data_IF_872734478570
#
_entry.id   IF_872734478570
#
_cell.length_a   1.000
_cell.length_b   1.000
_cell.length_c   1.000
_cell.angle_alpha   90.00
_cell.angle_beta   90.00
_cell.angle_gamma   90.00
#
_symmetry.space_group_name_H-M   'P 1'
#
loop_
_entity.id
_entity.type
_entity.pdbx_description
1 polymer ?
#
# COMPACT_ATOMS: atom_id res chain seq x y z
N UNK A 1 -13.07 19.96 -22.08
CA UNK A 1 -13.55 21.20 -20.91
C UNK A 1 -14.08 19.93 -19.89
N UNK A 2 -13.13 19.85 -18.98
CA UNK A 2 -13.16 18.58 -17.98
C UNK A 2 -13.93 19.49 -16.69
N UNK A 3 -14.36 18.73 -15.53
CA UNK A 3 -14.65 19.40 -14.75
C UNK A 3 -14.02 18.57 -13.28
N UNK A 4 -13.97 19.92 -12.30
CA UNK A 4 -12.96 19.48 -10.75
C UNK A 4 -13.42 18.17 -10.34
N UNK A 5 -12.65 17.48 -9.84
CA UNK A 5 -13.05 16.30 -9.31
C UNK A 5 -13.73 16.68 -7.45
N UNK A 6 -13.56 17.62 -7.14
CA UNK A 6 -13.71 17.69 -5.78
C UNK A 6 -14.79 18.55 -5.85
N UNK A 7 -15.16 20.12 -6.28
CA UNK A 7 -16.54 20.07 -6.68
C UNK A 7 -17.05 20.32 -8.03
N UNK A 8 -17.10 19.14 -9.00
CA UNK A 8 -17.80 19.26 -10.05
C UNK A 8 -17.56 20.94 -11.09
N UNK A 9 -16.69 21.62 -10.48
CA UNK A 9 -16.92 23.08 -11.21
C UNK A 9 -16.54 23.08 -12.99
N UNK A 10 -16.69 23.57 -13.89
CA UNK A 10 -16.02 23.30 -14.89
C UNK A 10 -14.44 24.02 -15.03
N UNK A 11 -13.78 23.04 -15.54
CA UNK A 11 -12.03 23.70 -15.35
C UNK A 11 -11.55 23.26 -17.31
N UNK A 12 -10.63 24.04 -17.50
CA UNK A 12 -10.33 23.91 -18.67
C UNK A 12 -8.85 23.06 -18.58
N UNK A 13 -8.48 22.02 -19.67
CA UNK A 13 -7.45 21.44 -19.23
C UNK A 13 -6.12 21.78 -19.16
N UNK A 14 -5.66 23.08 -19.11
CA UNK A 14 -4.52 23.72 -18.72
C UNK A 14 -4.32 24.37 -17.47
N UNK A 15 -5.17 24.52 -16.75
CA UNK A 15 -5.69 24.93 -15.06
C UNK A 15 -5.07 23.76 -14.44
N UNK A 16 -4.08 25.14 -13.51
CA UNK A 16 -3.55 24.63 -12.27
C UNK A 16 -4.49 24.53 -10.93
N UNK A 17 -5.27 25.05 -10.68
CA UNK A 17 -5.99 25.04 -9.34
C UNK A 17 -7.13 25.22 -10.21
N UNK A 18 -8.63 24.42 -9.72
CA UNK A 18 -9.63 25.05 -9.47
C UNK A 18 -9.79 26.40 -8.69
N UNK A 19 -10.90 27.21 -9.51
CA UNK A 19 -10.90 28.79 -8.98
C UNK A 19 -11.92 28.55 -8.05
N UNK A 20 -12.71 27.28 -7.97
CA UNK A 20 -13.78 27.41 -6.97
C UNK A 20 -13.62 26.53 -5.73
N UNK A 21 -12.79 25.64 -5.46
CA UNK A 21 -12.61 25.28 -4.51
C UNK A 21 -10.83 25.35 -3.89
N UNK A 22 -9.71 25.77 -4.82
CA UNK A 22 -8.48 25.70 -4.59
C UNK A 22 -7.60 24.80 -5.31
N UNK A 23 -8.45 23.36 -5.51
CA UNK A 23 -8.06 21.88 -5.80
C UNK A 23 -7.28 22.17 -6.79
N UNK A 24 -6.07 21.53 -6.59
CA UNK A 24 -4.50 21.80 -7.63
C UNK A 24 -5.42 19.97 -8.84
N UNK A 25 -4.90 20.64 -9.70
CA UNK A 25 -5.78 20.11 -10.71
C UNK A 25 -4.31 19.02 -11.36
N UNK A 26 -3.20 19.32 -11.23
CA UNK A 26 -2.20 18.68 -11.69
C UNK A 26 -1.93 17.62 -10.89
N UNK A 27 -2.66 17.42 -9.85
CA UNK A 27 -2.10 15.95 -8.42
C UNK A 27 -3.81 15.46 -8.97
N UNK A 28 -3.56 14.11 -8.81
CA UNK A 28 -4.63 13.08 -8.94
C UNK A 28 -4.13 12.42 -7.60
N UNK A 29 -4.82 11.85 -6.43
CA UNK A 29 -4.51 10.73 -5.67
C UNK A 29 -5.98 10.57 -5.34
N UNK A 30 -5.64 8.81 -4.46
CA UNK A 30 -6.60 8.43 -3.62
C UNK A 30 -7.30 9.50 -2.50
N UNK A 31 -8.60 9.43 -2.08
CA UNK A 31 -9.18 9.96 -1.09
C UNK A 31 -8.01 9.84 0.53
N UNK A 32 -7.86 10.94 0.95
CA UNK A 32 -7.29 10.79 2.14
C UNK A 32 -8.28 10.14 3.26
N UNK A 33 -7.84 9.46 4.07
CA UNK A 33 -8.56 9.07 5.29
C UNK A 33 -9.51 7.24 4.50
N UNK A 34 -8.82 7.20 3.81
CA UNK A 34 -9.33 5.67 2.92
C UNK A 34 -10.64 5.84 2.27
N UNK A 35 -11.79 4.59 2.09
CA UNK A 35 -12.39 4.61 1.49
C UNK A 35 -13.82 5.43 2.11
N UNK A 36 -14.64 6.23 1.31
CA UNK A 36 -15.73 7.09 2.52
C UNK A 36 -15.94 6.44 3.53
N UNK A 37 -16.46 6.80 4.45
CA UNK A 37 -17.41 6.39 5.65
C UNK A 37 -19.18 5.75 5.66
N UNK A 38 -19.45 5.31 4.01
CA UNK A 38 -20.41 4.73 3.77
C UNK A 38 -20.47 2.84 4.24
N UNK A 39 -21.39 2.49 5.40
CA UNK A 39 -20.92 1.18 5.19
C UNK A 39 -22.04 0.34 4.15
N UNK A 40 -22.12 -0.54 3.73
CA UNK A 40 -22.19 -1.68 2.54
C UNK A 40 -23.59 -1.62 3.63
N UNK A 41 -25.11 -1.27 2.76
CA UNK A 41 -26.03 -1.46 3.27
C UNK A 41 -26.60 -3.11 3.73
N UNK A 42 -25.99 -3.96 3.01
CA UNK A 42 -26.10 -5.38 4.09
C UNK A 42 -25.34 -6.34 3.99
N UNK A 43 -25.25 -7.22 5.48
CA UNK A 43 -24.71 -7.99 5.63
C UNK A 43 -24.42 -9.11 4.41
N UNK A 44 -23.15 -9.83 4.33
CA UNK A 44 -22.73 -10.74 3.53
C UNK A 44 -23.70 -11.96 3.75
N UNK A 45 -24.94 -12.01 4.58
CA UNK A 45 -25.57 -13.17 4.49
C UNK A 45 -26.76 -13.17 3.80
N UNK A 46 -27.13 -11.62 3.47
CA UNK A 46 -28.21 -11.42 2.98
C UNK A 46 -29.02 -9.85 3.93
N UNK A 47 -28.89 -10.27 4.91
CA UNK A 47 -29.38 -9.67 6.16
C UNK A 47 -29.01 -8.11 6.18
N UNK A 48 -30.26 -7.32 6.75
CA UNK A 48 -30.03 -5.97 6.79
C UNK A 48 -30.32 -4.95 7.71
N UNK A 49 -30.14 -6.31 8.98
CA UNK A 49 -30.57 -5.72 10.10
C UNK A 49 -29.36 -5.88 11.26
N UNK A 50 -29.14 -4.73 11.99
CA UNK A 50 -27.97 -5.08 12.75
C UNK A 50 -28.30 -4.44 14.31
N UNK A 51 -27.75 -5.30 15.18
CA UNK A 51 -27.68 -4.77 16.42
C UNK A 51 -27.04 -3.25 17.06
N UNK A 52 -27.36 -3.19 18.23
CA UNK A 52 -27.02 -1.89 19.04
C UNK A 52 -25.25 -1.68 18.42
N UNK A 53 -24.48 -3.30 18.72
CA UNK A 53 -23.13 -3.07 18.93
C UNK A 53 -22.69 -3.58 16.88
N UNK A 54 -23.54 -3.74 16.23
CA UNK A 54 -23.00 -3.90 14.97
C UNK A 54 -23.01 -5.11 14.29
N UNK A 55 -23.77 -5.83 14.97
CA UNK A 55 -23.68 -7.32 14.36
C UNK A 55 -24.67 -7.91 13.97
N UNK A 56 -24.93 -8.27 13.03
CA UNK A 56 -26.21 -8.74 11.79
C UNK A 56 -26.97 -9.71 13.07
N UNK A 57 -28.29 -9.20 12.69
CA UNK A 57 -28.92 -10.17 13.80
C UNK A 57 -29.50 -11.64 12.79
N UNK A 58 -29.41 -11.40 11.79
CA UNK A 58 -29.47 -12.93 11.21
C UNK A 58 -28.42 -13.75 11.10
N UNK A 59 -27.30 -13.46 11.19
CA UNK A 59 -25.71 -14.48 10.92
C UNK A 59 -25.09 -14.22 12.08
N UNK A 60 -25.21 -13.17 13.59
CA UNK A 60 -24.16 -12.87 13.77
C UNK A 60 -22.83 -12.42 13.67
N UNK A 61 -22.63 -11.99 12.20
CA UNK A 61 -21.27 -11.45 11.54
C UNK A 61 -21.31 -9.59 11.76
N UNK A 62 -20.23 -8.88 12.29
CA UNK A 62 -19.76 -7.71 12.30
C UNK A 62 -20.59 -6.92 10.80
N UNK A 63 -21.10 -5.71 10.99
CA UNK A 63 -21.23 -4.90 10.07
C UNK A 63 -20.30 -4.81 9.13
N UNK A 64 -20.64 -5.31 7.86
CA UNK A 64 -19.29 -4.66 6.68
C UNK A 64 -18.83 -3.39 6.92
N UNK A 65 -17.95 -3.10 6.76
CA UNK A 65 -17.04 -1.75 6.76
C UNK A 65 -16.41 -1.52 4.62
N UNK A 66 -16.75 0.04 4.89
CA UNK A 66 -16.29 0.29 4.19
C UNK A 66 -15.14 0.22 3.15
N UNK A 67 -14.29 -0.30 4.59
CA UNK A 67 -12.57 -0.36 4.22
C UNK A 67 -12.79 -2.50 4.42
N UNK A 68 -13.57 -3.37 4.05
CA UNK A 68 -13.39 -4.54 3.91
C UNK A 68 -13.17 -4.94 2.57
N UNK A 69 -13.16 -4.14 1.53
CA UNK A 69 -12.76 -4.01 0.38
C UNK A 69 -13.01 -2.47 -0.37
N UNK A 70 -11.75 -2.77 -1.09
CA UNK A 70 -11.15 -1.35 -1.34
C UNK A 70 -11.08 -1.06 -2.42
N UNK A 71 -11.10 -0.51 -3.49
CA UNK A 71 -10.87 -0.44 -5.07
C UNK A 71 -10.50 0.90 -5.53
N UNK A 72 -9.32 1.31 -5.68
CA UNK A 72 -9.08 2.48 -6.24
C UNK A 72 -8.37 2.49 -8.16
N UNK A 73 -8.65 3.61 -8.48
CA UNK A 73 -8.23 3.26 -9.95
C UNK A 73 -7.70 4.70 -10.50
N UNK A 74 -6.43 4.92 -10.70
CA UNK A 74 -6.58 6.43 -11.50
C UNK A 74 -5.51 6.27 -13.12
N UNK A 75 -5.23 6.67 -13.66
CA UNK A 75 -4.51 6.38 -14.82
C UNK A 75 -3.16 5.83 -14.78
N UNK A 76 -2.58 4.38 -14.85
CA UNK A 76 -1.53 3.54 -14.86
C UNK A 76 -0.98 3.20 -13.64
N UNK A 77 -1.91 3.37 -12.52
CA UNK A 77 -1.78 3.06 -11.20
C UNK A 77 -3.47 2.38 -10.50
N UNK A 78 -3.51 1.18 -9.97
CA UNK A 78 -4.64 0.67 -9.44
C UNK A 78 -4.08 -0.06 -7.98
N UNK A 79 -5.39 0.32 -7.46
CA UNK A 79 -4.88 -1.01 -5.88
C UNK A 79 -6.29 -1.29 -5.69
N UNK A 80 -6.19 -2.63 -4.70
CA UNK A 80 -7.06 -3.34 -4.02
C UNK A 80 -6.46 -3.76 -2.65
N UNK A 81 -7.65 -3.42 -1.99
CA UNK A 81 -7.59 -3.71 -0.48
C UNK A 81 -8.92 -5.03 -0.10
N UNK A 82 -8.26 -5.82 0.62
CA UNK A 82 -9.47 -6.86 1.21
C UNK A 82 -9.30 -7.17 2.38
N UNK A 83 -10.25 -6.89 3.33
CA UNK A 83 -10.10 -7.77 4.51
C UNK A 83 -9.46 -9.07 4.92
N UNK A 84 -9.94 -9.98 3.75
CA UNK A 84 -9.52 -11.63 4.15
C UNK A 84 -11.09 -11.97 4.72
N UNK A 85 -10.79 -13.12 5.10
CA UNK A 85 -11.14 -14.29 5.21
C UNK A 85 -11.59 -14.55 6.97
N UNK A 86 -10.74 -14.00 7.98
CA UNK A 86 -10.48 -14.41 8.94
C UNK A 86 -10.14 -12.95 10.03
N UNK A 87 -9.25 -12.32 9.83
CA UNK A 87 -9.80 -10.97 10.51
C UNK A 87 -10.68 -10.27 10.44
N UNK A 88 -11.19 -9.42 11.69
CA UNK A 88 -12.39 -8.82 11.98
C UNK A 88 -11.91 -7.25 11.35
N UNK A 89 -10.96 -6.73 11.19
CA UNK A 89 -10.94 -5.39 10.34
C UNK A 89 -10.27 -5.54 10.20
N UNK A 90 -10.03 -4.60 8.60
CA UNK A 90 -8.87 -4.33 7.69
C UNK A 90 -8.06 -3.07 7.75
N UNK A 91 -7.08 -3.95 8.84
CA UNK A 91 -5.91 -3.17 9.43
C UNK A 91 -4.38 -2.44 8.53
N UNK A 92 -4.82 -2.63 6.76
CA UNK A 92 -4.09 -2.76 6.21
C UNK A 92 -4.49 -1.15 5.43
N UNK A 93 -3.52 -0.38 5.13
CA UNK A 93 -4.30 0.97 4.06
C UNK A 93 -3.22 1.13 2.59
N UNK A 94 -3.58 1.73 1.97
CA UNK A 94 -3.41 2.14 0.49
C UNK A 94 -3.62 3.48 -0.24
N UNK A 95 -2.55 4.32 -0.47
CA UNK A 95 -2.43 5.44 -1.42
C UNK A 95 -1.74 5.48 -2.25
N UNK A 96 -2.02 6.07 -3.45
CA UNK A 96 -1.11 6.61 -4.73
C UNK A 96 -1.92 7.83 -5.20
N UNK A 97 -1.07 8.58 -6.13
CA UNK A 97 -1.34 9.62 -6.84
C UNK A 97 -0.58 9.64 -8.12
N UNK A 98 -1.13 10.43 -9.21
CA UNK A 98 -0.43 10.75 -9.78
C UNK A 98 -0.14 12.48 -10.44
N UNK A 99 0.93 12.78 -10.04
CA UNK A 99 1.11 14.71 -10.54
C UNK A 99 1.67 14.57 -12.45
N UNK A 100 0.44 14.95 -12.87
CA UNK A 100 0.44 15.17 -14.31
C UNK A 100 1.94 15.50 -14.91
N UNK A 101 2.34 14.75 -16.00
CA UNK A 101 3.73 15.14 -16.36
C UNK A 101 5.47 15.26 -15.37
N UNK A 102 4.80 14.45 -14.43
CA UNK A 102 6.23 13.98 -13.69
C UNK A 102 6.21 12.74 -13.12
N UNK A 103 4.84 11.69 -12.96
CA UNK A 103 5.05 10.52 -12.38
C UNK A 103 4.29 10.28 -11.88
N UNK A 104 3.92 9.10 -10.70
CA UNK A 104 3.03 7.81 -9.75
C UNK A 104 4.06 7.77 -8.83
N UNK A 105 3.04 8.12 -7.47
CA UNK A 105 3.49 7.52 -6.13
C UNK A 105 2.76 6.73 -5.88
N UNK A 106 3.00 5.21 -5.08
CA UNK A 106 2.50 4.55 -4.50
C UNK A 106 2.68 4.20 -3.15
N UNK A 107 1.85 4.16 -2.41
CA UNK A 107 2.37 3.57 -1.09
C UNK A 107 1.25 2.73 -0.30
N UNK A 108 1.73 1.78 0.26
CA UNK A 108 1.20 0.45 1.60
C UNK A 108 1.53 0.33 2.42
N UNK A 109 0.41 0.40 3.61
CA UNK A 109 1.13 0.46 4.84
C UNK A 109 0.33 -1.11 5.23
N UNK A 110 1.01 -1.95 6.39
CA UNK A 110 0.29 -3.05 6.53
C UNK A 110 0.20 -2.55 8.17
N UNK A 111 -1.13 -2.79 8.69
CA UNK A 111 -0.85 -2.50 10.59
C UNK A 111 -0.43 -3.28 11.51
N UNK A 112 0.24 -3.21 12.21
CA UNK A 112 1.02 -4.43 13.05
C UNK A 112 -0.52 -4.74 13.99
N UNK A 113 -1.01 -6.25 13.82
CA UNK A 113 -2.02 -6.85 14.22
C UNK A 113 -1.92 -6.37 15.85
N UNK A 114 -0.69 -6.75 16.19
CA UNK A 114 -0.58 -7.14 17.89
C UNK A 114 -0.30 -5.56 18.66
N UNK A 115 -0.97 -4.23 17.93
CA UNK A 115 -0.66 -3.05 18.36
C UNK A 115 -1.84 -2.41 18.80
N UNK A 116 -2.07 -1.76 19.11
CA UNK A 116 -2.89 -0.88 19.60
C UNK A 116 -3.53 0.02 18.02
N UNK A 117 -4.92 0.24 17.15
CA UNK A 117 -4.92 1.42 16.56
C UNK A 117 -4.31 0.93 15.03
N UNK A 118 -4.18 -0.14 14.88
CA UNK A 118 -3.34 -0.59 13.75
C UNK A 118 -3.86 -0.10 12.37
N UNK A 119 -5.01 0.16 12.39
CA UNK A 119 -5.57 0.09 10.91
C UNK A 119 -5.49 1.72 10.95
N UNK A 120 -5.50 2.79 12.13
CA UNK A 120 -5.07 3.97 12.28
C UNK A 120 -3.82 4.45 12.12
N UNK A 121 -2.79 3.59 12.28
CA UNK A 121 -1.40 3.71 12.14
C UNK A 121 -0.82 3.45 10.37
N UNK A 122 -1.69 2.78 10.00
CA UNK A 122 -1.42 2.53 8.62
C UNK A 122 -2.01 3.44 7.87
N UNK A 123 -3.27 3.95 8.12
CA UNK A 123 -3.87 5.00 7.17
C UNK A 123 -3.17 6.48 7.25
N UNK A 124 -2.71 6.93 8.56
CA UNK A 124 -2.08 7.64 8.67
C UNK A 124 -0.69 8.00 8.01
N UNK A 125 -0.52 6.60 7.93
CA UNK A 125 1.34 6.45 7.20
C UNK A 125 0.68 6.66 5.51
N UNK A 126 0.01 5.79 4.90
CA UNK A 126 -0.28 6.08 3.80
C UNK A 126 -0.63 7.74 3.14
N UNK A 127 -1.46 8.27 3.89
CA UNK A 127 -1.88 9.85 3.70
C UNK A 127 -0.94 10.46 3.92
N UNK A 128 0.44 10.51 5.04
CA UNK A 128 1.32 11.70 5.09
C UNK A 128 2.42 11.11 3.79
N UNK A 129 2.68 9.94 4.06
CA UNK A 129 3.36 9.49 2.57
C UNK A 129 3.28 10.23 1.68
N UNK A 130 1.64 9.82 1.22
CA UNK A 130 1.58 10.37 0.05
C UNK A 130 1.43 11.66 -0.67
N UNK A 131 1.03 12.02 0.70
CA UNK A 131 1.46 14.00 0.52
C UNK A 131 2.51 14.39 0.53
N UNK A 132 3.73 14.02 1.10
CA UNK A 132 5.01 14.21 0.75
C UNK A 132 5.77 13.86 -0.54
N UNK A 133 5.02 12.54 -1.00
CA UNK A 133 5.54 12.11 -2.14
C UNK A 133 5.03 12.55 -3.34
N UNK A 134 4.52 12.76 -3.28
CA UNK A 134 3.35 13.86 -4.44
C UNK A 134 3.99 15.19 -4.67
N UNK A 135 3.73 15.67 -3.36
CA UNK A 135 4.30 17.60 -3.40
C UNK A 135 5.11 17.94 -3.76
N UNK A 136 6.67 16.54 -3.42
CA UNK A 136 7.49 16.35 -3.64
C UNK A 136 8.03 16.03 -4.90
N UNK A 137 7.46 15.07 -5.59
CA UNK A 137 7.46 14.59 -7.23
C UNK A 137 6.95 15.75 -7.85
N UNK A 138 5.72 16.83 -7.87
CA UNK A 138 5.51 17.92 -8.40
C UNK A 138 6.63 18.94 -8.54
N UNK A 139 7.68 18.91 -7.32
CA UNK A 139 8.37 20.27 -7.33
C UNK A 139 9.88 19.49 -7.80
N UNK A 140 9.66 18.16 -8.34
CA UNK A 140 10.86 18.02 -9.58
C UNK A 140 12.05 17.00 -8.23
N UNK A 141 11.64 17.24 -6.91
CA UNK A 141 13.12 16.38 -6.02
C UNK A 141 13.06 14.96 -6.57
N UNK A 142 14.28 15.17 -5.46
CA UNK A 142 15.22 13.42 -6.22
C UNK A 142 14.31 12.30 -5.48
N UNK A 143 14.02 11.44 -6.07
CA UNK A 143 13.17 9.98 -5.60
C UNK A 143 13.49 9.45 -4.56
N UNK A 144 14.73 9.01 -3.80
CA UNK A 144 15.04 8.81 -2.50
C UNK A 144 15.32 9.44 -1.78
N UNK A 145 16.09 11.22 -1.97
CA UNK A 145 15.32 11.71 -0.68
C UNK A 145 13.86 12.07 -0.42
N UNK A 146 13.01 11.95 -1.50
CA UNK A 146 11.40 11.95 -1.59
C UNK A 146 11.26 11.09 -0.41
N UNK A 147 11.55 9.71 -0.94
CA UNK A 147 11.11 8.46 0.19
C UNK A 147 11.30 8.35 1.42
N UNK A 148 12.57 9.30 1.50
CA UNK A 148 13.08 9.46 3.08
C UNK A 148 12.32 9.68 3.46
N UNK A 149 12.06 11.54 2.76
CA UNK A 149 11.26 12.14 3.53
C UNK A 149 9.18 11.59 4.02
N UNK A 150 8.98 10.84 3.52
CA UNK A 150 7.88 10.11 3.08
C UNK A 150 8.17 9.60 4.38
N UNK A 151 8.86 8.39 4.33
CA UNK A 151 9.03 7.75 5.73
C UNK A 151 9.29 8.45 7.05
N UNK A 152 10.24 9.24 6.92
CA UNK A 152 9.90 10.42 8.52
C UNK A 152 9.07 10.84 8.81
N UNK A 153 8.53 11.58 7.80
CA UNK A 153 7.29 12.22 7.86
C UNK A 153 5.73 11.12 8.60
N UNK A 154 5.92 10.22 7.91
CA UNK A 154 4.85 8.98 8.06
C UNK A 154 5.22 7.76 9.90
N UNK A 155 6.63 8.10 9.66
CA UNK A 155 7.17 7.93 11.19
C UNK A 155 6.47 8.42 12.40
N UNK A 156 6.62 9.80 11.85
CA UNK A 156 6.45 11.03 13.03
C UNK A 156 4.60 11.13 13.37
N UNK A 157 3.98 10.64 11.88
CA UNK A 157 2.63 10.96 12.25
C UNK A 157 2.24 9.31 13.25
N UNK A 158 2.17 8.55 12.76
CA UNK A 158 1.96 7.50 13.41
C UNK A 158 2.21 7.43 14.71
N UNK A 159 3.77 8.18 15.24
CA UNK A 159 4.44 7.99 16.36
C UNK A 159 3.06 9.03 17.24
N UNK A 160 3.24 9.81 16.64
CA UNK A 160 1.37 10.75 17.38
C UNK A 160 0.55 10.61 17.59
N UNK A 161 -0.26 8.92 17.11
CA UNK A 161 -0.95 8.14 17.73
C UNK A 161 -0.73 7.82 19.34
N UNK A 162 0.78 7.58 19.58
CA UNK A 162 1.06 7.07 20.46
C UNK A 162 0.32 7.68 21.83
N UNK A 163 -0.12 6.91 23.13
CA UNK A 163 -0.62 7.66 24.15
C UNK A 163 0.78 7.44 25.27
N UNK A 164 0.81 7.78 26.09
CA UNK A 164 2.46 8.34 26.40
C UNK A 164 1.99 7.11 27.93
N UNK A 165 0.74 6.87 28.52
CA UNK A 165 0.15 6.02 29.70
C UNK A 165 -0.16 4.56 29.27
N UNK A 166 -0.48 4.04 28.07
CA UNK A 166 -0.81 3.24 27.40
C UNK A 166 0.35 1.96 28.08
N UNK A 167 -0.23 0.62 28.77
CA UNK A 167 0.58 -0.46 28.86
C UNK A 167 1.14 -1.03 27.41
N UNK A 168 -0.04 -0.57 26.59
CA UNK A 168 -0.10 -1.67 24.90
C UNK A 168 0.98 -1.14 24.29
N UNK A 169 1.56 -1.72 22.97
CA UNK A 169 2.27 -1.82 22.03
C UNK A 169 1.68 -0.42 20.82
N UNK A 170 2.60 0.54 21.20
CA UNK A 170 2.46 1.41 20.08
C UNK A 170 2.14 1.54 18.92
N UNK A 171 1.06 1.83 18.44
CA UNK A 171 0.44 2.09 16.96
C UNK A 171 1.72 1.90 15.98
N UNK A 172 1.51 0.48 15.11
CA UNK A 172 2.80 0.25 14.37
C UNK A 172 2.06 0.00 13.19
N UNK A 173 3.27 -0.04 12.04
CA UNK A 173 2.36 -0.55 10.90
C UNK A 173 3.69 -0.64 10.11
N UNK A 174 3.99 -1.12 9.09
CA UNK A 174 5.00 -1.64 7.97
C UNK A 174 4.84 -0.38 6.61
N UNK A 175 5.64 -0.20 5.80
CA UNK A 175 6.02 0.38 4.93
C UNK A 175 6.65 0.37 3.31
N UNK A 176 5.89 0.41 2.50
CA UNK A 176 6.40 0.28 1.19
C UNK A 176 6.03 1.09 0.30
N UNK A 177 6.36 1.97 -0.62
CA UNK A 177 6.06 2.43 -1.51
C UNK A 177 6.96 2.54 -3.03
N UNK A 178 6.58 3.16 -3.91
CA UNK A 178 6.97 2.92 -5.13
C UNK A 178 6.70 4.77 -5.97
N UNK A 179 7.91 5.60 -6.07
CA UNK A 179 8.15 6.42 -7.14
C UNK A 179 8.26 6.37 -8.23
N UNK A 180 7.44 6.54 -9.02
CA UNK A 180 7.77 6.17 -10.86
C UNK A 180 7.80 7.60 -11.40
N UNK A 181 8.96 7.89 -12.33
CA UNK A 181 9.28 9.10 -13.15
C UNK A 181 9.30 8.58 -14.81
N UNK A 182 9.74 9.52 -15.39
CA UNK A 182 10.19 9.32 -16.76
C UNK A 182 11.16 8.72 -16.79
N UNK A 183 11.69 7.13 -17.08
CA UNK A 183 12.93 6.43 -17.14
C UNK A 183 13.69 5.36 -15.99
N UNK A 184 12.73 6.06 -14.61
CA UNK A 184 13.50 5.29 -13.57
C UNK A 184 12.13 5.22 -12.51
N UNK A 185 12.50 4.18 -11.59
CA UNK A 185 11.39 3.74 -10.06
C UNK A 185 12.23 3.68 -9.40
N UNK A 186 11.85 4.19 -7.90
CA UNK A 186 12.45 4.21 -6.55
C UNK A 186 11.34 3.45 -5.73
N UNK A 187 11.88 2.31 -5.50
CA UNK A 187 11.10 1.70 -4.42
C UNK A 187 12.04 2.12 -3.01
N UNK A 188 10.92 2.06 -1.74
CA UNK A 188 11.39 2.07 -0.62
C UNK A 188 10.62 1.77 0.33
N UNK A 189 11.01 0.78 1.63
CA UNK A 189 10.01 0.35 2.38
C UNK A 189 11.13 0.21 4.24
N UNK A 190 10.12 -0.09 4.52
CA UNK A 190 10.47 -0.83 6.22
C UNK A 190 9.20 -1.97 7.03
N UNK A 191 9.93 -2.76 7.17
CA UNK A 191 8.99 -4.02 7.84
C UNK A 191 9.24 -5.17 6.25
N UNK A 192 8.02 -6.06 6.47
CA UNK A 192 7.93 -7.39 5.33
C UNK A 192 6.89 -7.22 4.32
N UNK A 193 6.26 -5.66 4.15
CA UNK A 193 5.72 -5.61 2.81
C UNK A 193 6.45 -5.36 1.58
N UNK A 194 5.85 -5.65 0.02
CA UNK A 194 7.09 -5.96 -0.79
C UNK A 194 6.68 -5.02 -1.88
N UNK A 195 7.71 -5.28 -2.55
CA UNK A 195 7.79 -4.75 -4.08
C UNK A 195 8.14 -5.72 -4.78
N UNK A 196 7.43 -5.89 -5.96
CA UNK A 196 7.80 -6.81 -7.28
C UNK A 196 7.89 -6.30 -8.51
N UNK A 197 8.81 -6.81 -9.21
CA UNK A 197 9.05 -6.02 -10.66
C UNK A 197 8.40 -7.30 -11.71
N UNK A 198 7.50 -7.01 -12.24
CA UNK A 198 7.15 -7.69 -13.60
C UNK A 198 7.08 -7.28 -14.90
N UNK A 199 8.46 -7.73 -15.09
CA UNK A 199 8.55 -7.09 -17.22
C UNK A 199 8.05 -8.46 -17.90
N UNK A 200 8.71 -7.90 -19.04
CA UNK A 200 8.76 -9.21 -20.29
C UNK A 200 9.75 -10.42 -20.08
N UNK A 201 11.10 -9.59 -19.20
CA UNK A 201 12.31 -10.25 -19.16
C UNK A 201 12.00 -11.21 -18.30
N UNK A 202 11.39 -11.03 -17.56
CA UNK A 202 10.62 -12.23 -16.13
C UNK A 202 9.86 -10.93 -15.18
N UNK A 203 10.11 -11.49 -13.61
CA UNK A 203 9.98 -10.92 -12.47
C UNK A 203 10.83 -10.94 -11.44
N UNK A 204 10.86 -10.21 -10.65
CA UNK A 204 12.14 -9.88 -9.67
C UNK A 204 11.58 -9.55 -8.33
N UNK A 205 11.75 -10.00 -6.61
CA UNK A 205 11.62 -9.48 -5.86
C UNK A 205 12.95 -7.79 -5.44
N UNK A 206 12.09 -7.30 -5.32
CA UNK A 206 13.47 -5.66 -5.35
C UNK A 206 13.05 -5.28 -3.63
N UNK A 207 12.62 -5.94 -2.67
CA UNK A 207 12.66 -5.85 -1.46
C UNK A 207 13.30 -6.70 -0.88
N UNK A 208 13.85 -6.55 0.50
CA UNK A 208 14.46 -7.09 1.27
C UNK A 208 13.45 -6.97 3.14
N UNK A 209 12.96 -8.03 3.18
CA UNK A 209 11.91 -7.88 4.37
C UNK A 209 12.93 -7.51 5.53
N UNK A 210 12.26 -6.56 6.38
CA UNK A 210 12.74 -5.77 7.70
C UNK A 210 12.27 -7.38 9.35
N UNK A 211 12.73 -8.71 8.93
CA UNK A 211 11.91 -9.62 10.40
C UNK A 211 13.87 -10.12 10.44
N UNK A 212 13.36 -10.47 11.61
CA UNK A 212 14.43 -11.18 12.74
C UNK A 212 14.76 -12.35 11.83
N UNK A 213 14.72 -13.24 11.23
CA UNK A 213 14.91 -14.40 9.89
C UNK A 213 15.87 -13.31 9.29
N UNK A 214 15.34 -12.41 8.71
CA UNK A 214 16.33 -12.19 7.75
C UNK A 214 17.15 -11.54 7.85
N UNK A 215 17.72 -10.50 9.23
CA UNK A 215 18.64 -9.88 9.56
C UNK A 215 19.76 -10.79 10.15
N UNK A 216 19.19 -12.42 10.56
CA UNK A 216 20.18 -13.32 10.89
C UNK A 216 21.09 -13.92 9.87
N UNK A 217 20.34 -13.84 9.29
CA UNK A 217 20.68 -14.80 7.74
C UNK A 217 21.27 -13.53 7.08
N UNK A 218 21.18 -12.34 7.21
CA UNK A 218 22.24 -11.11 6.43
C UNK A 218 23.22 -10.94 7.52
N UNK A 219 23.53 -11.16 8.59
CA UNK A 219 24.69 -11.33 9.38
C UNK A 219 25.41 -12.88 9.62
N UNK A 220 24.71 -13.74 8.91
CA UNK A 220 25.51 -15.17 8.21
C UNK A 220 25.49 -15.88 10.12
N UNK A 221 24.53 -15.35 10.63
CA UNK A 221 24.20 -15.88 12.05
C UNK A 221 23.84 -17.55 11.52
N UNK A 222 22.49 -17.02 11.07
CA UNK A 222 22.06 -18.96 10.14
C UNK A 222 21.73 -18.65 9.11
N UNK A 223 21.80 -20.07 8.34
CA UNK A 223 21.09 -19.80 6.76
C UNK A 223 19.49 -19.63 7.01
N UNK A 224 18.74 -19.46 5.53
CA UNK A 224 17.75 -19.23 5.50
C UNK A 224 16.61 -20.48 6.08
N UNK A 225 17.24 -21.57 5.67
CA UNK A 225 16.49 -22.57 6.06
C UNK A 225 16.04 -22.96 7.44
N UNK A 226 17.27 -22.44 8.51
CA UNK A 226 17.27 -22.52 10.08
C UNK A 226 16.58 -21.11 10.23
N UNK A 227 16.73 -20.08 9.82
CA UNK A 227 15.96 -18.50 10.17
C UNK A 227 14.56 -19.17 10.21
N UNK A 228 13.73 -19.58 8.87
CA UNK A 228 12.59 -20.16 8.85
C UNK A 228 12.05 -20.85 10.01
N UNK A 229 12.78 -21.92 10.37
CA UNK A 229 12.08 -22.50 11.18
C UNK A 229 11.77 -22.36 12.99
N UNK A 230 12.77 -21.15 13.01
CA UNK A 230 12.26 -20.20 14.41
C UNK A 230 11.00 -19.42 14.56
N UNK A 231 10.25 -19.71 15.55
CA UNK A 231 8.89 -18.84 15.93
C UNK A 231 9.03 -17.79 15.75
N UNK A 232 10.10 -16.91 15.79
CA UNK A 232 10.33 -15.22 15.58
C UNK A 232 10.62 -15.27 14.16
N UNK A 233 10.17 -16.17 13.29
CA UNK A 233 11.21 -15.64 11.84
C UNK A 233 10.28 -14.75 11.10
N UNK A 234 8.50 -14.15 11.63
CA UNK A 234 8.26 -13.57 11.58
C UNK A 234 8.08 -11.96 12.03
N UNK A 235 8.67 -12.11 12.96
CA UNK A 235 8.52 -10.77 13.59
C UNK A 235 9.43 -9.87 12.87
N UNK A 236 8.89 -8.76 12.73
CA UNK A 236 9.47 -7.42 12.51
C UNK A 236 10.67 -7.14 12.85
N UNK A 237 12.02 -6.74 12.56
CA UNK A 237 12.68 -5.88 12.74
C UNK A 237 12.80 -4.41 13.28
N UNK A 238 12.36 -3.92 12.25
CA UNK A 238 11.75 -2.27 11.65
C UNK A 238 10.20 -2.21 11.48
N UNK A 239 9.87 -1.24 11.88
CA UNK A 239 8.38 -0.78 11.65
C UNK A 239 8.32 0.62 11.75
N UNK A 240 7.30 1.20 11.57
CA UNK A 240 6.58 2.78 11.91
C UNK A 240 5.86 2.46 13.17
N UNK A 241 6.63 3.65 13.60
CA UNK A 241 5.99 3.55 15.05
C UNK A 241 6.78 4.63 16.28
N UNK A 242 6.48 5.24 17.20
CA UNK A 242 6.86 5.93 18.10
C UNK A 242 7.99 5.14 19.02
N UNK A 243 7.95 3.88 18.91
CA UNK A 243 9.29 3.22 19.64
C UNK A 243 10.25 2.37 18.27
N UNK A 244 9.78 2.58 16.89
CA UNK A 244 10.40 2.82 15.73
C UNK A 244 12.19 2.21 15.83
N UNK A 245 12.56 3.80 16.45
CA UNK A 245 13.94 4.56 16.10
C UNK A 245 14.07 4.53 14.75
N UNK A 246 13.20 4.32 13.41
CA UNK A 246 13.56 4.77 11.93
C UNK A 246 13.68 5.68 11.51
N UNK A 247 14.91 5.95 11.10
CA UNK A 247 15.24 7.56 10.51
C UNK A 247 15.47 7.28 8.95
N UNK A 248 15.78 6.10 7.96
CA UNK A 248 15.25 6.35 6.69
C UNK A 248 15.11 4.84 6.25
N UNK A 249 14.42 4.63 5.42
CA UNK A 249 14.04 3.49 5.12
C UNK A 249 15.32 2.47 3.88
N UNK A 250 15.49 1.72 3.41
CA UNK A 250 15.87 0.50 2.27
C UNK A 250 15.18 1.17 1.42
N UNK A 251 16.33 1.59 0.38
CA UNK A 251 15.93 2.01 -1.08
C UNK A 251 16.47 1.18 -2.06
N UNK A 252 15.97 1.23 -3.37
CA UNK A 252 16.35 0.35 -4.40
C UNK A 252 15.79 1.63 -5.93
N UNK A 253 16.57 2.05 -6.50
CA UNK A 253 16.65 2.81 -7.88
C UNK A 253 16.79 1.91 -8.73
N UNK A 254 15.98 2.58 -9.60
CA UNK A 254 16.52 1.53 -11.13
C UNK A 254 15.48 2.11 -12.72
N UNK A 255 16.20 1.71 -14.15
CA UNK A 255 15.82 2.58 -14.80
C UNK A 255 14.51 1.93 -15.39
N UNK A 256 13.51 2.41 -16.06
CA UNK A 256 12.41 1.63 -16.55
C UNK A 256 12.78 1.28 -18.00
N UNK A 257 13.97 0.34 -18.65
CA UNK A 257 14.15 0.23 -19.66
C UNK A 257 13.24 -0.68 -20.70
N UNK A 258 11.61 -1.65 -19.71
CA UNK A 258 11.23 -2.23 -20.52
C UNK A 258 9.82 -1.31 -19.94
N UNK A 259 8.67 -1.72 -20.72
CA UNK A 259 6.92 -1.55 -20.13
C UNK A 259 6.97 -3.25 -19.41
N UNK A 260 6.15 -2.70 -17.99
CA UNK A 260 6.17 -3.88 -17.37
C UNK A 260 4.82 -3.36 -15.99
N UNK A 261 5.37 -3.80 -15.05
CA UNK A 261 4.48 -3.53 -13.67
C UNK A 261 4.99 -3.56 -12.65
N UNK A 262 5.04 -2.81 -11.71
CA UNK A 262 5.61 -2.62 -9.77
C UNK A 262 4.35 -3.13 -9.35
N UNK A 263 4.30 -4.01 -8.95
CA UNK A 263 3.02 -4.62 -7.80
C UNK A 263 3.77 -4.60 -5.96
N UNK A 264 2.94 -3.60 -5.63
CA UNK A 264 3.35 -3.38 -4.28
C UNK A 264 2.64 -4.49 -3.28
N UNK A 265 3.15 -5.15 -2.09
CA UNK A 265 1.52 -5.84 -1.32
C UNK A 265 2.21 -6.10 0.01
N UNK A 266 0.70 -6.21 0.82
CA UNK A 266 1.16 -6.26 2.61
C UNK A 266 1.35 -8.21 2.21
N UNK A 267 1.24 -8.17 3.47
CA UNK A 267 2.31 -9.77 3.40
C UNK A 267 0.75 -10.55 3.19
N UNK A 268 -0.49 -10.57 3.50
CA UNK A 268 -1.77 -11.28 2.86
C UNK A 268 -1.59 -11.36 1.39
N UNK A 269 -0.38 -11.29 0.81
CA UNK A 269 -0.36 -11.52 -0.76
C UNK A 269 0.70 -12.55 -0.74
N UNK A 270 1.93 -11.78 -0.49
CA UNK A 270 3.22 -12.59 -0.42
C UNK A 270 2.92 -14.36 0.49
N UNK A 271 2.32 -13.89 1.58
CA UNK A 271 2.48 -15.36 2.11
C UNK A 271 1.59 -16.68 1.05
N UNK A 272 0.71 -16.31 0.10
CA UNK A 272 0.19 -17.10 -1.19
C UNK A 272 0.88 -17.39 -2.22
N UNK A 273 1.68 -16.30 -2.84
CA UNK A 273 2.47 -15.96 -4.01
C UNK A 273 3.85 -15.35 -3.49
N UNK A 274 4.94 -16.08 -3.20
CA UNK A 274 6.22 -15.73 -2.18
C UNK A 274 7.04 -15.12 -3.31
N UNK A 275 7.00 -16.32 -4.54
CA UNK A 275 8.35 -15.73 -5.34
C UNK A 275 7.91 -15.48 -6.90
N UNK A 276 9.22 -14.26 -7.26
CA UNK A 276 8.66 -13.87 -8.37
C UNK A 276 8.12 -14.44 -9.22
N UNK A 277 8.53 -15.70 -9.53
CA UNK A 277 7.53 -17.18 -10.62
C UNK A 277 6.48 -16.99 -10.25
N UNK A 278 5.75 -17.26 -9.27
CA UNK A 278 4.61 -17.40 -8.67
C UNK A 278 3.81 -16.42 -9.08
N UNK A 279 4.37 -14.85 -9.00
CA UNK A 279 3.75 -13.92 -9.39
C UNK A 279 3.55 -14.07 -11.07
N UNK A 280 4.11 -14.22 -11.86
CA UNK A 280 4.19 -15.15 -13.10
C UNK A 280 3.62 -15.69 -14.00
N UNK A 281 2.86 -16.98 -13.04
CA UNK A 281 1.84 -17.80 -12.90
C UNK A 281 0.62 -17.14 -13.34
N UNK A 282 0.15 -16.54 -12.05
CA UNK A 282 -0.96 -15.82 -11.61
C UNK A 282 -1.69 -14.83 -12.57
N UNK A 283 -0.67 -13.77 -13.17
CA UNK A 283 -1.06 -12.75 -13.52
C UNK A 283 -1.34 -12.23 -15.07
N UNK A 284 -2.60 -11.57 -14.92
CA UNK A 284 -3.60 -11.54 -16.21
C UNK A 284 -2.46 -10.83 -17.32
N UNK A 285 -2.29 -11.36 -18.43
CA UNK A 285 -1.20 -10.27 -19.17
C UNK A 285 -2.46 -9.48 -20.32
N UNK A 286 -2.12 -8.19 -20.48
CA UNK A 286 -2.51 -7.17 -21.52
C UNK A 286 -3.67 -6.48 -20.54
N UNK A 287 -3.99 -6.66 -19.78
CA UNK A 287 -4.93 -6.24 -19.07
C UNK A 287 -4.91 -5.13 -18.41
N UNK A 288 -5.73 -4.22 -17.79
CA UNK A 288 -5.38 -2.68 -16.93
C UNK A 288 -4.92 -3.25 -15.84
N UNK A 289 -4.08 -2.61 -14.76
CA UNK A 289 -3.74 -2.31 -13.52
C UNK A 289 -4.94 -3.02 -12.44
N UNK A 290 -5.88 -2.69 -12.11
CA UNK A 290 -6.90 -3.08 -11.32
C UNK A 290 -7.50 -4.50 -11.80
N UNK A 291 -7.72 -4.82 -12.69
CA UNK A 291 -7.69 -6.09 -13.02
C UNK A 291 -6.62 -7.20 -12.89
N UNK A 292 -5.39 -6.75 -12.90
CA UNK A 292 -3.58 -7.11 -12.20
C UNK A 292 -4.13 -6.96 -10.44
N UNK A 293 -4.69 -6.47 -10.05
CA UNK A 293 -4.93 -6.30 -8.65
C UNK A 293 -5.97 -6.61 -8.20
N UNK A 294 -7.02 -7.18 -8.85
CA UNK A 294 -8.13 -8.01 -8.44
C UNK A 294 -7.68 -8.98 -8.40
N UNK A 295 -6.85 -9.77 -9.55
CA UNK A 295 -6.98 -11.45 -10.02
C UNK A 295 -5.93 -11.20 -8.59
N UNK A 296 -4.84 -11.06 -8.45
CA UNK A 296 -3.77 -11.05 -7.06
C UNK A 296 -4.88 -11.10 -5.73
N UNK A 297 -5.66 -10.33 -5.46
CA UNK A 297 -6.44 -10.30 -4.31
C UNK A 297 -7.19 -11.52 -4.20
N UNK A 298 -7.45 -11.69 -4.91
CA UNK A 298 -8.82 -13.36 -5.57
C UNK A 298 -7.93 -14.43 -5.34
N UNK A 299 -6.93 -14.33 -5.64
CA UNK A 299 -5.64 -15.88 -5.45
C UNK A 299 -5.46 -15.41 -4.61
N UNK A 300 -5.12 -14.75 -3.49
CA UNK A 300 -4.73 -15.13 -2.23
C UNK A 300 -6.54 -15.27 -1.16
N UNK A 301 -7.51 -14.93 -1.81
CA UNK A 301 -8.43 -15.02 -1.38
C UNK A 301 -9.12 -17.03 -0.84
N UNK A 302 -8.61 -16.70 -2.19
CA UNK A 302 -8.74 -18.52 -2.93
C UNK A 302 -7.74 -19.20 -1.78
N UNK A 303 -6.68 -19.11 -1.99
CA UNK A 303 -5.51 -19.84 -1.50
C UNK A 303 -5.69 -19.69 0.21
N UNK A 304 -6.73 -18.56 0.41
CA UNK A 304 -6.87 -19.08 1.94
C UNK A 304 -7.51 -17.69 2.88
N UNK A 305 -7.27 -16.35 2.31
CA UNK A 305 -7.62 -15.34 2.58
C UNK A 305 -7.19 -15.18 4.40
N UNK A 306 -5.90 -15.59 4.80
CA UNK A 306 -5.91 -15.59 6.51
C UNK A 306 -5.31 -13.99 6.94
N UNK A 307 -5.11 -13.31 6.48
CA UNK A 307 -4.46 -11.65 6.47
C UNK A 307 -5.44 -11.19 5.60
N UNK A 308 -4.87 -9.31 6.15
CA UNK A 308 -5.92 -8.40 5.24
C UNK A 308 -4.95 -8.44 3.64
N UNK A 309 -5.08 -8.01 2.96
CA UNK A 309 -4.72 -8.25 1.50
C UNK A 309 -4.64 -7.11 1.08
N UNK A 310 -3.68 -6.59 0.71
CA UNK A 310 -3.40 -5.04 -0.11
C UNK A 310 -2.36 -5.47 -1.35
N UNK A 311 -2.62 -5.07 -2.51
CA UNK A 311 -1.98 -4.98 -3.52
C UNK A 311 -2.05 -3.77 -4.62
N UNK A 312 -1.08 -2.76 -4.61
CA UNK A 312 -1.13 -1.70 -5.52
C UNK A 312 -0.55 -1.78 -6.77
N UNK A 313 -0.71 -2.00 -7.94
CA UNK A 313 0.11 -1.91 -9.05
C UNK A 313 0.59 -0.91 -10.27
N UNK A 314 1.51 -0.78 -9.91
CA UNK A 314 1.53 0.79 -10.94
C UNK A 314 2.23 0.27 -12.37
N UNK A 315 1.76 1.06 -13.12
CA UNK A 315 2.14 0.58 -14.44
C UNK A 315 3.52 1.37 -14.91
N UNK A 316 4.51 0.67 -15.83
CA UNK A 316 5.56 1.05 -16.01
C UNK A 316 6.02 1.20 -17.63
N UNK A 317 6.48 2.09 -17.99
CA UNK A 317 6.28 2.81 -19.36
C UNK A 317 8.26 2.34 -20.04
N UNK A 318 8.64 1.19 -20.40
CA UNK A 318 9.30 1.42 -21.01
C UNK A 318 9.87 2.86 -21.78
N UNK A 319 11.25 3.63 -21.95
CA UNK A 319 11.74 4.39 -22.93
C UNK A 319 11.34 3.74 -24.49
N UNK A 320 10.71 4.08 -25.17
CA UNK A 320 11.03 3.83 -26.45
C UNK A 320 11.93 3.94 -26.97
N UNK A 321 12.96 2.95 -27.06
CA UNK A 321 14.23 3.30 -27.61
C UNK A 321 14.11 4.77 -29.11
N UNK A 322 14.73 5.50 -29.34
CA UNK A 322 15.05 6.33 -30.43
C UNK A 322 15.65 6.04 -31.57
#
# INVERSE_FOLDING_TARGET
MESCPECASPVASQDRFCEACGRNLRVQRTPVGGPGAQWPPMCACGGEEFDADGFCEQCGRARPSARDRVEFVLPGVAGVSDRGKRRQRNEDSMAFGRVRGRGVAAVVCDGVASSERAEQASQQAVDTAADVLLTGLQSGMDAEALTTDAVVAANEAVGRLARPEAAEVAPSCTFVSAVVTDGSATVGWVGDSRAYLVAEAGAARLTTDDTWAAQLVAEGVLTEEEALTDRRAHVLSRWLGADSGVEAPQTVTFKVETSGLLVLCSDGLWNYVPEPEDLLEVLPRGVPPIEVARELVEVALKAGGHDNITVVVVQLRGGHGA
#
